data_IF_204803589711
#
_entry.id   IF_204803589711
#
_cell.length_a   1.000
_cell.length_b   1.000
_cell.length_c   1.000
_cell.angle_alpha   90.00
_cell.angle_beta   90.00
_cell.angle_gamma   90.00
#
_symmetry.space_group_name_H-M   'P 1'
#
loop_
_entity.id
_entity.type
_entity.pdbx_description
1 polymer ?
#
# COMPACT_ATOMS: atom_id res chain seq x y z
N UNK A 1 6.74 16.48 10.67
CA UNK A 1 6.08 15.50 9.51
C UNK A 1 4.99 16.43 8.99
N UNK A 2 5.36 17.39 8.20
CA UNK A 2 4.90 18.72 7.54
C UNK A 2 3.72 18.23 6.48
N UNK A 3 2.91 17.50 5.86
CA UNK A 3 2.21 16.88 4.85
C UNK A 3 1.40 16.36 5.23
N UNK A 4 1.10 15.37 6.58
CA UNK A 4 -0.14 15.21 6.67
C UNK A 4 -0.18 13.62 6.58
N UNK A 5 1.23 13.44 6.24
CA UNK A 5 1.40 11.98 5.51
C UNK A 5 2.30 11.06 6.81
N UNK A 6 1.36 9.81 7.40
CA UNK A 6 1.67 9.01 8.46
C UNK A 6 2.26 7.65 8.17
N UNK A 7 3.71 7.48 8.69
CA UNK A 7 3.77 5.65 8.20
C UNK A 7 2.90 4.87 8.74
N UNK A 8 2.84 3.69 8.80
CA UNK A 8 2.46 2.22 9.15
C UNK A 8 2.38 2.52 10.51
N UNK A 9 0.88 3.17 11.26
CA UNK A 9 0.81 3.00 12.80
C UNK A 9 -0.37 2.04 12.76
N UNK A 10 -0.59 2.56 14.98
CA UNK A 10 -2.46 1.68 15.16
C UNK A 10 -3.09 3.12 15.17
N UNK A 11 -3.80 2.79 13.89
CA UNK A 11 -4.89 4.02 14.06
C UNK A 11 -5.91 4.56 15.02
N UNK A 12 -6.16 5.91 15.50
CA UNK A 12 -6.69 6.30 16.54
C UNK A 12 -7.72 7.59 16.20
N UNK A 13 -9.09 7.50 16.43
CA UNK A 13 -9.79 8.87 16.21
C UNK A 13 -9.19 10.21 15.82
N UNK A 14 -8.03 10.44 16.33
CA UNK A 14 -7.59 11.35 15.87
C UNK A 14 -6.97 11.60 14.79
N UNK A 15 -6.69 10.76 14.32
CA UNK A 15 -6.37 10.63 13.19
C UNK A 15 -7.08 11.18 11.91
N UNK A 16 -8.41 11.41 12.04
CA UNK A 16 -9.76 11.56 11.42
C UNK A 16 -10.08 13.04 11.32
N UNK A 17 -9.51 13.17 10.71
CA UNK A 17 -10.16 15.01 10.36
C UNK A 17 -11.39 15.34 10.48
N UNK A 18 -12.37 16.00 11.19
CA UNK A 18 -13.66 15.72 11.25
C UNK A 18 -14.11 16.78 9.57
N UNK A 19 -14.53 16.16 8.16
CA UNK A 19 -14.83 16.45 7.60
C UNK A 19 -16.53 15.98 6.46
N UNK A 20 -17.03 17.18 6.82
CA UNK A 20 -18.44 16.16 5.89
C UNK A 20 -18.86 16.50 4.64
N UNK A 21 -17.67 17.26 3.66
CA UNK A 21 -17.85 17.21 2.57
C UNK A 21 -16.70 15.99 1.23
N UNK A 22 -15.96 15.46 2.25
CA UNK A 22 -14.95 14.55 1.60
C UNK A 22 -15.59 13.41 1.37
N UNK A 23 -16.26 12.44 0.67
CA UNK A 23 -16.68 10.89 0.99
C UNK A 23 -17.86 11.42 1.49
N UNK A 24 -19.17 11.44 0.91
CA UNK A 24 -20.11 12.19 1.70
C UNK A 24 -20.95 10.81 2.38
N UNK A 25 -20.93 9.17 1.48
CA UNK A 25 -21.17 8.03 1.69
C UNK A 25 -20.98 6.97 2.78
N UNK A 26 -19.88 7.49 3.04
CA UNK A 26 -19.27 7.19 4.54
C UNK A 26 -18.75 7.98 6.03
N UNK A 27 -19.28 7.09 7.01
CA UNK A 27 -19.27 7.78 7.99
C UNK A 27 -17.68 8.21 8.49
N UNK A 28 -17.02 7.12 7.70
CA UNK A 28 -15.30 7.05 8.04
C UNK A 28 -14.73 6.84 7.14
N UNK A 29 -13.88 7.05 6.56
CA UNK A 29 -12.96 7.11 5.34
C UNK A 29 -11.48 6.86 5.84
N UNK A 30 -10.66 6.46 4.98
CA UNK A 30 -9.20 6.06 5.10
C UNK A 30 -8.58 6.25 3.74
N UNK A 31 -7.65 7.24 3.38
CA UNK A 31 -7.13 6.98 2.44
C UNK A 31 -5.72 6.57 2.85
N UNK A 32 -5.26 5.46 2.17
CA UNK A 32 -3.95 4.72 2.40
C UNK A 32 -3.03 4.79 1.24
N UNK A 33 -2.02 4.66 1.32
CA UNK A 33 -0.99 4.42 -0.36
C UNK A 33 0.43 4.03 0.61
N UNK A 34 1.23 3.41 -0.60
CA UNK A 34 2.41 3.19 -0.73
C UNK A 34 3.14 3.49 -1.87
N UNK A 35 4.61 4.06 -1.39
CA UNK A 35 5.21 4.35 -2.47
C UNK A 35 6.84 4.06 -2.62
N UNK A 36 6.81 3.51 -4.03
CA UNK A 36 8.83 2.98 -3.90
C UNK A 36 9.74 3.94 -4.29
N UNK A 37 10.88 3.71 -4.22
CA UNK A 37 12.19 4.70 -4.98
C UNK A 37 12.99 3.80 -5.35
N UNK A 38 13.79 3.86 -6.28
CA UNK A 38 14.85 2.53 -6.57
C UNK A 38 16.10 3.71 -6.97
N UNK A 39 16.67 3.45 -6.74
CA UNK A 39 18.68 3.81 -7.93
C UNK A 39 18.29 2.60 -8.85
N UNK A 40 19.64 2.75 -10.36
CA UNK A 40 19.47 2.00 -11.08
C UNK A 40 20.89 2.15 -11.71
N UNK A 41 21.67 1.14 -12.32
CA UNK A 41 22.55 1.60 -13.13
C UNK A 41 22.63 0.20 -14.21
N UNK A 42 23.33 0.51 -15.24
CA UNK A 42 23.09 0.01 -16.46
C UNK A 42 24.94 -1.08 -16.81
N UNK A 43 24.73 -2.17 -17.41
CA UNK A 43 25.71 -2.83 -17.61
C UNK A 43 25.79 -3.16 -18.79
N UNK A 44 26.55 -3.55 -19.77
CA UNK A 44 26.80 -3.76 -21.20
C UNK A 44 26.48 -5.43 -20.99
N UNK A 45 25.91 -6.13 -21.69
CA UNK A 45 25.68 -7.36 -21.22
C UNK A 45 25.52 -8.10 -23.00
N UNK A 46 26.55 -8.99 -24.09
CA UNK A 46 25.94 -9.68 -24.66
C UNK A 46 26.16 -8.43 -26.25
N UNK A 47 26.55 -7.36 -25.75
CA UNK A 47 26.21 -6.35 -27.11
C UNK A 47 25.64 -5.34 -26.48
N UNK A 48 24.38 -5.59 -25.52
CA UNK A 48 23.15 -4.79 -25.33
C UNK A 48 22.99 -4.06 -24.10
N UNK A 49 22.45 -2.96 -24.06
CA UNK A 49 22.59 -2.49 -22.44
C UNK A 49 21.41 -2.68 -21.47
N UNK A 50 21.39 -3.38 -20.53
CA UNK A 50 20.98 -3.79 -19.46
C UNK A 50 21.05 -2.87 -18.01
N UNK A 51 19.48 -2.39 -17.64
CA UNK A 51 19.20 -1.69 -17.00
C UNK A 51 18.92 -2.63 -15.32
N UNK A 52 19.67 -2.29 -14.30
CA UNK A 52 19.06 -3.18 -13.28
C UNK A 52 19.07 -2.33 -12.09
N UNK A 53 17.57 -2.84 -10.90
CA UNK A 53 17.89 -2.19 -9.88
C UNK A 53 19.00 -2.54 -9.19
N UNK A 54 19.55 -1.58 -8.29
CA UNK A 54 20.50 -1.35 -7.34
C UNK A 54 20.38 -1.42 -5.65
N UNK A 55 19.38 -0.24 -5.61
CA UNK A 55 18.56 -0.54 -4.46
C UNK A 55 16.81 -0.01 -5.26
N UNK A 56 16.54 -0.33 -3.41
CA UNK A 56 15.17 -0.77 -3.62
C UNK A 56 14.62 -0.16 -1.87
N UNK A 57 13.68 0.32 -2.34
CA UNK A 57 12.62 1.20 -0.97
C UNK A 57 11.13 1.14 -1.38
N UNK A 58 10.53 0.86 -0.26
CA UNK A 58 8.99 0.70 -0.34
C UNK A 58 8.60 0.71 1.35
N UNK A 59 7.75 2.01 1.30
CA UNK A 59 6.67 2.44 2.32
C UNK A 59 5.66 2.38 1.79
N UNK A 60 4.75 2.35 3.10
CA UNK A 60 3.18 2.74 3.31
C UNK A 60 2.94 3.35 4.50
N UNK A 61 1.76 4.36 4.09
CA UNK A 61 1.24 4.99 5.22
C UNK A 61 -0.09 5.49 4.98
N UNK A 62 -0.77 6.26 5.91
CA UNK A 62 -1.78 6.84 5.85
C UNK A 62 -1.98 8.07 5.61
N UNK A 63 -3.05 8.81 4.97
CA UNK A 63 -2.90 9.94 4.23
C UNK A 63 -3.83 10.94 4.98
N UNK A 64 -3.45 11.36 6.28
CA UNK A 64 -4.50 12.27 6.74
C UNK A 64 -5.56 13.45 6.20
N UNK A 65 -4.93 13.78 5.02
CA UNK A 65 -5.30 15.30 4.21
C UNK A 65 -6.16 14.28 3.72
N UNK A 66 -6.40 13.05 3.21
CA UNK A 66 -7.53 12.77 2.13
C UNK A 66 -8.65 11.67 3.23
N UNK A 67 -7.91 11.62 4.31
CA UNK A 67 -8.89 10.63 5.39
C UNK A 67 -9.72 11.21 6.02
N UNK A 68 -11.25 10.77 6.65
CA UNK A 68 -11.80 12.18 7.38
C UNK A 68 -13.23 10.72 8.00
N UNK A 69 -13.52 11.93 9.19
CA UNK A 69 -14.86 11.30 9.39
C UNK A 69 -15.34 12.35 9.38
N UNK A 70 -17.20 12.08 9.55
CA UNK A 70 -17.90 12.77 9.79
C UNK A 70 -18.74 13.66 10.97
N UNK A 71 -18.99 14.19 11.09
CA UNK A 71 -19.21 14.82 12.32
C UNK A 71 -20.50 14.31 13.30
N UNK A 72 -21.30 14.22 12.33
CA UNK A 72 -22.55 13.09 12.87
C UNK A 72 -22.15 11.64 13.34
N UNK A 73 -21.25 11.40 12.67
CA UNK A 73 -20.92 9.94 13.26
C UNK A 73 -20.04 9.29 14.39
N UNK A 74 -21.25 8.72 15.25
CA UNK A 74 -20.64 8.31 16.17
C UNK A 74 -19.49 6.62 15.98
N UNK A 75 -18.22 7.03 16.54
CA UNK A 75 -17.26 5.95 16.51
C UNK A 75 -17.63 4.69 17.50
N UNK A 76 -18.47 3.95 16.58
CA UNK A 76 -18.37 2.41 17.47
C UNK A 76 -17.45 2.06 17.50
N UNK A 77 -17.47 1.07 18.73
CA UNK A 77 -16.07 -0.15 18.84
C UNK A 77 -15.44 -0.44 17.54
N UNK A 78 -16.25 -0.81 16.39
CA UNK A 78 -16.20 -1.44 14.95
C UNK A 78 -15.50 -0.80 13.95
N UNK A 79 -15.96 0.55 14.42
CA UNK A 79 -15.26 1.48 13.04
C UNK A 79 -13.42 1.69 12.60
N UNK A 80 -13.18 2.19 14.07
CA UNK A 80 -11.28 1.93 14.05
C UNK A 80 -11.20 0.76 13.79
N UNK A 81 -11.39 -0.66 14.29
CA UNK A 81 -10.89 -1.90 13.53
C UNK A 81 -10.67 -2.09 12.20
N UNK A 82 -12.05 -1.87 11.22
CA UNK A 82 -12.26 -1.76 9.84
C UNK A 82 -11.49 -0.81 9.71
N UNK A 83 -11.51 0.39 9.96
CA UNK A 83 -10.09 1.22 8.82
C UNK A 83 -8.66 0.76 9.33
N UNK A 84 -8.53 0.52 10.24
CA UNK A 84 -7.27 -0.57 10.74
C UNK A 84 -6.88 -1.37 9.93
N UNK A 85 -7.93 -1.82 9.15
CA UNK A 85 -7.88 -3.10 8.31
C UNK A 85 -7.15 -2.64 7.14
N UNK A 86 -8.09 -1.75 6.97
CA UNK A 86 -7.43 -1.40 5.17
C UNK A 86 -5.98 -0.43 5.48
N UNK A 87 -5.45 0.26 6.48
CA UNK A 87 -3.93 0.38 6.47
C UNK A 87 -3.17 -1.22 7.00
N UNK A 88 -3.94 -1.83 7.78
CA UNK A 88 -3.16 -3.65 7.68
C UNK A 88 -3.09 -4.03 5.76
N UNK A 89 -3.86 -4.05 5.12
CA UNK A 89 -4.25 -4.55 4.10
C UNK A 89 -2.93 -4.03 3.00
N UNK A 90 -2.99 -2.63 3.30
CA UNK A 90 -1.72 -1.58 2.63
C UNK A 90 -0.46 -1.81 2.94
N UNK A 91 -0.03 -2.04 4.24
CA UNK A 91 1.06 -2.45 4.97
C UNK A 91 1.67 -4.15 4.17
N UNK A 92 0.55 -4.80 4.43
CA UNK A 92 0.81 -6.56 3.65
C UNK A 92 1.42 -5.87 1.81
N UNK A 93 1.16 -5.56 1.35
CA UNK A 93 1.39 -5.28 -0.38
C UNK A 93 2.58 -4.51 0.28
N UNK A 94 2.83 -3.67 0.60
CA UNK A 94 4.02 -2.74 0.96
C UNK A 94 4.62 -3.69 1.16
N UNK A 95 5.30 -4.65 2.18
CA UNK A 95 5.72 -5.59 2.45
C UNK A 95 6.56 -6.83 1.34
N UNK A 96 5.26 -7.22 0.86
CA UNK A 96 5.26 -7.92 -0.53
C UNK A 96 6.18 -7.04 -1.81
N UNK A 97 6.18 -6.09 -1.83
CA UNK A 97 7.18 -4.98 -2.42
C UNK A 97 8.64 -5.21 -2.22
N UNK A 98 8.33 -4.80 -0.90
CA UNK A 98 9.52 -4.81 -0.19
C UNK A 98 10.27 -5.54 -0.51
N UNK A 99 9.55 -6.69 -0.04
CA UNK A 99 10.85 -8.10 0.47
C UNK A 99 11.26 -8.84 -1.25
N UNK A 100 10.90 -8.27 -2.70
CA UNK A 100 11.57 -8.66 -3.87
C UNK A 100 13.26 -8.39 -3.60
N UNK A 101 13.58 -9.53 -3.54
CA UNK A 101 15.10 -9.64 -3.85
C UNK A 101 15.67 -8.78 -5.08
N UNK A 102 16.93 -8.05 -5.19
CA UNK A 102 17.07 -6.96 -6.39
C UNK A 102 17.53 -8.39 -7.61
N UNK A 103 17.51 -9.18 -7.92
CA UNK A 103 17.18 -10.04 -8.71
C UNK A 103 15.87 -10.57 -9.21
N UNK A 104 14.87 -10.08 -8.30
CA UNK A 104 13.59 -10.33 -8.60
C UNK A 104 13.00 -9.34 -9.52
N UNK A 105 13.62 -8.08 -9.33
CA UNK A 105 12.77 -7.09 -9.55
C UNK A 105 13.40 -7.05 -11.23
N UNK A 106 12.51 -6.37 -12.33
CA UNK A 106 12.71 -6.24 -13.10
C UNK A 106 13.80 -5.50 -14.12
N UNK A 107 14.28 -5.82 -14.92
CA UNK A 107 15.24 -5.52 -15.77
C UNK A 107 14.97 -4.76 -16.87
N UNK A 108 15.79 -3.43 -17.29
CA UNK A 108 15.12 -2.52 -18.57
C UNK A 108 16.91 -3.24 -20.11
N UNK A 109 16.27 -3.15 -20.70
CA UNK A 109 16.83 -3.20 -22.13
C UNK A 109 17.02 -2.58 -22.94
N UNK A 110 17.72 -2.08 -23.98
CA UNK A 110 17.93 -1.15 -24.79
C UNK A 110 19.06 -1.34 -25.88
N UNK A 111 19.77 -0.81 -26.71
CA UNK A 111 20.60 -0.20 -27.51
C UNK A 111 21.72 0.72 -27.12
N UNK A 112 21.02 1.30 -25.66
CA UNK A 112 21.92 2.94 -24.99
C UNK A 112 21.28 2.92 -23.49
N UNK A 113 21.97 3.10 -22.92
CA UNK A 113 21.59 3.63 -21.60
C UNK A 113 20.35 4.13 -21.34
N UNK A 114 19.75 4.99 -22.46
CA UNK A 114 18.76 5.80 -22.58
C UNK A 114 17.09 4.98 -22.64
N UNK A 115 17.67 4.40 -23.27
CA UNK A 115 16.38 3.06 -23.70
C UNK A 115 16.32 2.15 -22.81
N UNK A 116 17.50 1.52 -22.47
CA UNK A 116 17.60 0.59 -21.20
C UNK A 116 16.79 1.35 -19.99
N UNK A 117 17.07 2.34 -19.39
CA UNK A 117 16.44 3.12 -18.05
C UNK A 117 15.04 3.30 -18.14
N UNK A 118 14.70 3.58 -19.96
CA UNK A 118 12.96 4.17 -19.56
C UNK A 118 12.41 2.74 -19.96
N UNK A 119 12.74 1.54 -20.63
CA UNK A 119 12.24 0.31 -20.58
C UNK A 119 11.75 -0.38 -18.95
N UNK A 120 13.06 -0.04 -18.52
CA UNK A 120 12.98 -0.34 -16.91
C UNK A 120 12.32 0.43 -15.93
N UNK A 121 12.07 1.80 -16.24
CA UNK A 121 11.03 2.60 -15.89
C UNK A 121 9.47 2.25 -16.13
N UNK A 122 9.48 1.64 -17.23
CA UNK A 122 8.06 1.44 -17.75
C UNK A 122 7.93 0.00 -16.90
N UNK A 123 8.35 -1.22 -16.67
CA UNK A 123 8.10 -2.48 -16.28
C UNK A 123 8.24 -2.18 -14.54
N UNK A 124 8.94 -1.17 -14.16
CA UNK A 124 8.76 -1.28 -12.53
C UNK A 124 7.22 -0.46 -11.84
N UNK A 125 7.11 0.32 -13.09
CA UNK A 125 5.80 0.92 -12.84
C UNK A 125 4.58 -0.51 -13.61
N UNK A 126 4.34 -0.84 -14.28
CA UNK A 126 3.89 -2.12 -14.56
C UNK A 126 3.60 -3.42 -13.59
N UNK A 127 5.09 -3.47 -12.56
CA UNK A 127 4.74 -4.05 -11.33
C UNK A 127 4.42 -3.49 -10.04
N UNK A 128 4.67 -2.14 -10.03
CA UNK A 128 3.50 -1.36 -9.02
C UNK A 128 2.06 -1.15 -9.25
N UNK A 129 1.49 -0.99 -10.45
CA UNK A 129 0.53 -1.04 -10.80
C UNK A 129 -0.31 -2.48 -10.67
N UNK A 130 0.44 -3.37 -11.00
CA UNK A 130 -0.52 -4.70 -10.70
C UNK A 130 -0.39 -4.98 -9.14
N UNK A 131 0.82 -4.58 -8.30
CA UNK A 131 0.43 -5.18 -6.97
C UNK A 131 -0.70 -4.23 -5.97
N UNK A 132 -0.56 -2.75 -6.76
CA UNK A 132 -1.71 -1.96 -6.61
C UNK A 132 -3.38 -2.47 -6.81
N UNK A 133 -3.39 -2.88 -8.03
CA UNK A 133 -4.77 -3.25 -8.39
C UNK A 133 -4.92 -5.37 -7.89
N UNK A 134 -3.75 -5.47 -7.16
CA UNK A 134 -4.26 -6.68 -6.21
C UNK A 134 -4.46 -6.34 -5.07
N UNK A 135 -4.32 -5.23 -4.55
CA UNK A 135 -4.41 -4.77 -3.15
C UNK A 135 -5.67 -3.99 -3.13
N UNK A 136 -6.02 -3.14 -4.11
CA UNK A 136 -7.58 -2.58 -4.72
C UNK A 136 -8.92 -3.53 -4.36
N UNK A 137 -8.53 -5.13 -5.06
CA UNK A 137 -9.00 -6.34 -5.01
C UNK A 137 -9.39 -6.51 -4.00
N UNK A 138 -8.20 -6.81 -3.00
CA UNK A 138 -8.43 -7.26 -1.52
C UNK A 138 -9.35 -6.05 -0.66
N UNK A 139 -8.64 -5.53 -0.94
CA UNK A 139 -9.89 -4.06 -0.40
C UNK A 139 -11.36 -3.89 -0.10
N UNK A 140 -11.61 -4.41 -1.63
CA UNK A 140 -12.99 -4.44 -2.15
C UNK A 140 -13.78 -5.49 -1.62
N UNK A 141 -13.00 -6.59 -1.65
CA UNK A 141 -13.38 -8.23 -0.54
C UNK A 141 -13.92 -7.96 1.04
N UNK A 142 -12.96 -6.99 1.56
CA UNK A 142 -12.85 -6.58 2.75
C UNK A 142 -13.80 -6.02 3.08
N UNK A 143 -14.52 -4.72 2.14
CA UNK A 143 -15.25 -3.91 2.47
C UNK A 143 -16.37 -4.79 1.98
N UNK A 144 -17.10 -5.75 1.38
CA UNK A 144 -18.38 -6.33 0.66
C UNK A 144 -18.53 -7.65 1.89
N UNK A 145 -17.17 -8.58 2.20
CA UNK A 145 -17.60 -9.33 3.34
C UNK A 145 -17.83 -8.82 4.44
N UNK A 146 -17.47 -7.80 4.99
CA UNK A 146 -17.44 -7.03 6.26
C UNK A 146 -18.49 -6.02 6.61
N UNK A 147 -18.84 -5.73 5.47
CA UNK A 147 -20.32 -4.72 5.38
C UNK A 147 -19.95 -3.64 5.84
N UNK A 148 -18.83 -3.26 5.74
CA UNK A 148 -18.10 -2.36 5.88
C UNK A 148 -17.98 -1.78 7.50
N UNK A 149 -17.40 -2.52 7.81
CA UNK A 149 -17.36 -3.32 9.54
C UNK A 149 -18.32 -3.69 10.10
N UNK A 150 -19.51 -3.68 9.68
CA UNK A 150 -20.88 -3.86 10.49
C UNK A 150 -21.16 -5.22 9.92
N UNK A 151 -20.82 -6.08 9.96
CA UNK A 151 -20.43 -7.57 10.38
C UNK A 151 -18.96 -8.21 11.00
N UNK A 152 -19.56 -7.97 12.36
CA UNK A 152 -18.53 -8.18 13.37
C UNK A 152 -17.70 -9.44 13.29
N UNK A 153 -18.80 -10.27 12.52
CA UNK A 153 -17.85 -11.75 12.85
C UNK A 153 -16.54 -11.68 11.45
N UNK A 154 -17.14 -11.20 10.64
CA UNK A 154 -16.59 -11.16 9.37
C UNK A 154 -15.32 -10.19 9.60
N UNK A 155 -15.57 -9.57 10.31
CA UNK A 155 -14.39 -8.04 10.74
C UNK A 155 -13.31 -9.12 11.18
N UNK A 156 -13.38 -9.83 12.52
CA UNK A 156 -12.73 -10.55 13.20
C UNK A 156 -12.06 -11.64 12.45
N UNK A 157 -12.56 -12.25 11.71
CA UNK A 157 -11.79 -13.49 10.79
C UNK A 157 -10.80 -12.86 9.76
N UNK A 158 -11.20 -11.57 9.34
CA UNK A 158 -10.10 -10.94 8.59
C UNK A 158 -8.76 -10.23 9.59
N UNK A 159 -9.56 -9.72 10.40
CA UNK A 159 -8.49 -9.40 11.50
C UNK A 159 -7.15 -9.72 11.69
N UNK A 160 -7.95 -11.07 12.17
CA UNK A 160 -6.67 -12.38 12.34
C UNK A 160 -6.28 -12.64 10.91
N UNK A 161 -7.03 -12.98 10.01
CA UNK A 161 -6.57 -13.69 9.17
C UNK A 161 -4.99 -12.59 8.46
N UNK A 162 -5.24 -11.12 8.16
CA UNK A 162 -4.51 -10.51 7.98
C UNK A 162 -3.08 -9.92 9.28
N UNK A 163 -3.46 -9.86 10.62
CA UNK A 163 -2.66 -9.82 11.50
C UNK A 163 -1.47 -11.20 11.43
N UNK A 164 -1.88 -12.47 10.85
CA UNK A 164 -0.93 -13.56 11.07
C UNK A 164 -0.39 -13.34 9.72
N UNK A 165 -0.58 -12.66 8.66
CA UNK A 165 0.27 -12.60 7.79
C UNK A 165 1.10 -11.49 7.47
N UNK A 166 0.75 -10.38 8.37
CA UNK A 166 1.75 -9.24 8.94
C UNK A 166 3.17 -9.90 9.96
N UNK A 167 2.52 -10.91 10.71
CA UNK A 167 3.63 -11.27 12.03
C UNK A 167 4.38 -12.45 11.12
N UNK A 168 3.71 -13.20 9.64
CA UNK A 168 4.76 -13.98 8.78
C UNK A 168 5.82 -13.24 7.91
N UNK A 169 4.96 -12.07 7.65
CA UNK A 169 6.25 -10.60 6.66
C UNK A 169 7.17 -10.60 7.55
N UNK A 170 6.90 -10.25 9.25
CA UNK A 170 7.85 -9.54 10.02
C UNK A 170 9.54 -10.65 10.17
N UNK A 171 9.11 -11.74 9.71
CA UNK A 171 10.33 -13.26 10.19
C UNK A 171 11.60 -12.63 9.47
N UNK A 172 11.23 -11.80 8.10
CA UNK A 172 12.07 -11.77 6.84
C UNK A 172 12.92 -10.54 6.87
N UNK A 173 12.46 -9.85 7.63
CA UNK A 173 13.36 -8.66 7.73
C UNK A 173 14.61 -8.49 8.93
#
# INVERSE_FOLDING_TARGET
MANGYFPYHRLAATDFPVNNHVNPEYGMYTCVFFHYWYNHHWIIQNGHVVARVTKWLVWSGFDRNKSSRKSWFKLGNEALPHEQGHLDINELYSRRLAEMSLDMLPRGEGVDPKEASADLIRKVEALADRVSGEEKKEHEQYDAETAHGKNLSKQQEWSAAIQARLERARIHF
#
